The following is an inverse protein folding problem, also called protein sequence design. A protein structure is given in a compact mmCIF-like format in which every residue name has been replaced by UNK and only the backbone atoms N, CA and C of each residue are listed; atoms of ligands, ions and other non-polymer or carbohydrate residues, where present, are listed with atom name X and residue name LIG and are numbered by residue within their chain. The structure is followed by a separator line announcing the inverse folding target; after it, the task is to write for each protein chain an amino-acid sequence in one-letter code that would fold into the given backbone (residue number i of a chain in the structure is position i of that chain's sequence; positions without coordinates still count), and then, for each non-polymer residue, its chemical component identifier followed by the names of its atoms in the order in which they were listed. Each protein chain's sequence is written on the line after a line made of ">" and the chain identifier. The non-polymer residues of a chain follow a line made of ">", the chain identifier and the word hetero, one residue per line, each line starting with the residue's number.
data_IF_088691332162
#
_entry.id   IF_088691332162
#
_cell.length_a   1.000
_cell.length_b   1.000
_cell.length_c   1.000
_cell.angle_alpha   90.00
_cell.angle_beta   90.00
_cell.angle_gamma   90.00
#
_symmetry.space_group_name_H-M   'P 1'
#
loop_
_entity.id
_entity.type
_entity.pdbx_description
1 polymer ?
#
# COMPACT_ATOMS: atom_id res chain seq x y z
N UNK A 1 -16.66 2.29 -9.16
CA UNK A 1 -16.11 2.46 -7.76
C UNK A 1 -16.66 1.01 -6.79
N UNK A 2 -16.09 -0.13 -7.16
CA UNK A 2 -16.85 -0.96 -7.22
C UNK A 2 -14.87 -2.07 -7.03
N UNK A 3 -14.50 -2.05 -5.46
CA UNK A 3 -13.40 -2.89 -4.94
C UNK A 3 -13.48 -3.72 -4.53
N UNK A 4 -14.09 -4.62 -4.85
CA UNK A 4 -14.51 -6.44 -4.44
C UNK A 4 -13.90 -6.49 -2.60
N UNK A 5 -14.76 -6.31 -1.82
CA UNK A 5 -14.95 -7.71 -1.00
C UNK A 5 -13.56 -8.47 -0.65
N UNK A 6 -12.86 -8.42 -0.06
CA UNK A 6 -12.00 -8.78 0.42
C UNK A 6 -12.09 -9.26 1.61
N UNK A 7 -13.09 -10.26 1.52
CA UNK A 7 -13.21 -11.19 2.90
C UNK A 7 -11.15 -11.73 3.06
N UNK A 8 -10.78 -12.11 3.74
CA UNK A 8 -11.44 -12.49 5.10
C UNK A 8 -10.15 -12.58 6.40
N UNK A 9 -9.88 -11.77 7.53
CA UNK A 9 -9.21 -11.15 8.67
C UNK A 9 -7.84 -11.88 8.77
N UNK A 10 -7.42 -12.37 8.87
CA UNK A 10 -6.44 -13.50 9.30
C UNK A 10 -5.04 -12.37 7.96
N UNK A 11 -5.32 -12.23 6.81
CA UNK A 11 -4.23 -12.08 5.79
C UNK A 11 -3.43 -10.41 6.26
N UNK A 12 -4.08 -9.99 6.98
CA UNK A 12 -4.09 -8.53 7.23
C UNK A 12 -2.74 -7.90 7.56
N UNK A 13 -1.75 -8.89 8.10
CA UNK A 13 -0.86 -8.82 8.44
C UNK A 13 0.39 -9.24 7.30
N UNK A 14 0.26 -9.86 6.55
CA UNK A 14 1.11 -10.48 5.17
C UNK A 14 1.73 -9.51 4.25
N UNK A 15 3.20 -9.33 5.09
CA UNK A 15 4.10 -7.84 3.98
C UNK A 15 3.62 -8.07 2.79
N UNK A 16 3.58 -9.54 1.99
CA UNK A 16 3.43 -9.61 0.57
C UNK A 16 2.27 -8.70 -0.07
N UNK A 17 1.13 -9.11 0.63
CA UNK A 17 -0.16 -8.46 0.44
C UNK A 17 -0.66 -7.32 0.65
N UNK A 18 0.12 -6.42 1.60
CA UNK A 18 0.48 -5.10 1.42
C UNK A 18 1.27 -4.52 0.01
N UNK A 19 2.34 -5.29 -0.37
CA UNK A 19 3.04 -4.80 -1.03
C UNK A 19 2.42 -4.94 -2.58
N UNK A 20 1.83 -6.08 -2.27
CA UNK A 20 0.62 -6.31 -4.37
C UNK A 20 -0.35 -5.64 -4.19
N UNK A 21 -0.94 -4.89 -3.44
CA UNK A 21 -2.20 -4.24 -2.82
C UNK A 21 -1.17 -2.44 -3.36
N UNK A 22 -0.49 -2.42 -2.45
CA UNK A 22 0.68 -1.03 -3.22
C UNK A 22 1.23 -1.18 -4.78
N UNK A 23 1.35 -2.05 -5.20
CA UNK A 23 1.36 -2.63 -6.48
C UNK A 23 0.32 -1.78 -7.70
N UNK A 24 -0.80 -2.64 -7.09
CA UNK A 24 -2.14 -2.68 -8.06
C UNK A 24 -2.27 -1.25 -7.90
N UNK A 25 -2.40 -0.38 -6.54
CA UNK A 25 -2.29 1.13 -7.12
C UNK A 25 -1.86 1.96 -7.98
N UNK A 26 -0.48 1.56 -7.99
CA UNK A 26 0.56 2.34 -8.42
C UNK A 26 0.29 2.22 -9.77
N UNK A 27 0.20 0.89 -10.38
CA UNK A 27 -0.19 0.42 -11.94
C UNK A 27 -1.39 1.25 -12.28
N UNK A 28 -2.51 1.71 -11.32
CA UNK A 28 -3.40 2.15 -11.99
C UNK A 28 -4.12 3.81 -12.07
N UNK A 29 -2.97 4.30 -11.47
CA UNK A 29 -2.76 5.69 -11.32
C UNK A 29 -0.82 5.51 -10.44
N UNK A 30 -0.47 6.84 -10.38
CA UNK A 30 1.04 7.30 -9.72
C UNK A 30 0.35 7.94 -8.62
N UNK A 31 0.34 7.38 -7.16
CA UNK A 31 -0.35 6.99 -5.52
C UNK A 31 1.19 7.63 -4.87
N UNK A 32 0.58 8.57 -3.57
CA UNK A 32 1.77 8.98 -3.49
C UNK A 32 1.78 7.98 -2.32
N UNK A 33 2.86 8.00 -1.61
CA UNK A 33 3.17 7.55 -0.25
C UNK A 33 1.82 7.38 0.33
N UNK A 34 1.33 8.74 1.13
CA UNK A 34 0.52 9.11 1.98
C UNK A 34 -0.81 9.19 1.50
N UNK A 35 -0.97 8.88 0.01
CA UNK A 35 -2.71 8.19 -0.75
C UNK A 35 -2.31 6.30 -0.67
N UNK A 36 -1.59 5.99 -0.83
CA UNK A 36 -1.29 4.20 -0.31
C UNK A 36 -1.21 4.11 1.15
N UNK A 37 -0.85 4.83 2.14
CA UNK A 37 -1.23 4.57 3.77
C UNK A 37 -2.28 4.52 3.85
N UNK A 38 -2.60 5.79 3.19
CA UNK A 38 -4.33 6.40 3.80
C UNK A 38 -5.53 5.01 3.05
N UNK A 39 -5.45 4.54 1.95
CA UNK A 39 -6.09 3.48 1.71
C UNK A 39 -5.64 2.17 2.12
N UNK A 40 -4.58 1.83 2.83
CA UNK A 40 -4.02 0.52 3.21
C UNK A 40 -4.41 0.86 4.80
N UNK A 41 -4.47 1.73 5.61
CA UNK A 41 -4.54 1.99 6.25
C UNK A 41 -6.30 2.20 6.59
N UNK A 42 -7.34 2.10 5.70
CA UNK A 42 -9.01 2.37 5.77
C UNK A 42 -9.22 0.85 5.43
N UNK A 43 -8.22 0.21 4.99
CA UNK A 43 -8.58 -1.47 4.67
C UNK A 43 -7.90 -2.27 5.67
N UNK A 44 -7.41 -1.80 7.25
CA UNK A 44 -7.43 -2.10 8.40
C UNK A 44 -5.95 -3.10 8.65
N UNK A 45 -5.03 -2.33 7.50
CA UNK A 45 -3.63 -3.03 7.61
C UNK A 45 -2.76 -2.09 8.83
N UNK A 46 -1.66 -2.40 9.77
CA UNK A 46 -1.30 -2.00 10.89
C UNK A 46 -0.42 -0.90 9.86
N UNK A 47 -0.08 0.30 10.81
CA UNK A 47 1.00 1.60 10.00
C UNK A 47 2.16 0.63 9.80
N UNK A 48 2.52 0.18 10.78
CA UNK A 48 3.80 -0.39 11.09
C UNK A 48 4.27 -0.91 9.65
N UNK A 49 3.11 -2.16 9.28
CA UNK A 49 3.45 -3.05 8.08
C UNK A 49 3.48 -2.67 6.91
N UNK A 50 2.58 -1.37 6.55
CA UNK A 50 2.64 -0.14 5.83
C UNK A 50 3.63 0.62 5.50
N UNK A 51 4.43 1.09 6.43
CA UNK A 51 5.48 1.91 6.32
C UNK A 51 6.55 0.86 5.40
N UNK A 52 6.46 -0.29 6.29
CA UNK A 52 7.48 -0.96 6.08
C UNK A 52 7.40 -1.61 4.33
N UNK A 53 6.56 -2.30 4.15
CA UNK A 53 6.04 -2.16 2.84
C UNK A 53 6.27 -1.14 1.60
N UNK A 54 5.86 0.32 2.39
CA UNK A 54 6.22 1.13 1.23
C UNK A 54 7.67 2.03 1.54
N UNK A 55 8.25 1.40 2.40
CA UNK A 55 10.07 1.68 2.05
C UNK A 55 10.39 0.90 1.36
N UNK A 56 10.43 -0.60 1.23
CA UNK A 56 10.82 -1.58 0.19
C UNK A 56 10.47 -1.04 -1.60
N UNK A 57 8.94 -0.40 -1.44
CA UNK A 57 8.83 -0.12 -3.25
C UNK A 57 9.43 0.80 -3.36
N UNK A 58 9.74 2.17 -2.21
CA UNK A 58 10.77 3.16 -2.49
C UNK A 58 12.01 2.60 -2.75
N UNK A 59 12.71 1.72 -2.03
CA UNK A 59 13.67 1.49 -1.90
C UNK A 59 14.01 0.51 -3.63
N UNK A 60 13.29 -0.29 -4.17
CA UNK A 60 13.29 -0.81 -5.77
C UNK A 60 12.94 0.25 -6.60
N UNK A 61 12.50 1.43 -6.33
CA UNK A 61 11.93 2.63 -7.14
C UNK A 61 11.04 2.74 -7.87
N UNK A 62 10.18 2.06 -7.60
CA UNK A 62 8.60 1.98 -7.57
C UNK A 62 7.66 2.33 -7.30
N UNK A 63 7.95 3.01 -6.37
CA UNK A 63 7.60 4.21 -5.35
C UNK A 63 8.24 5.29 -5.48
N UNK A 64 7.94 6.48 -6.28
CA UNK A 64 9.00 7.91 -5.99
C UNK A 64 8.25 8.83 -5.17
N UNK A 65 8.90 8.77 -4.01
CA UNK A 65 8.76 9.60 -3.06
C UNK A 65 9.38 10.83 -2.81
N UNK A 66 8.69 11.24 -3.93
CA UNK A 66 8.90 12.81 -4.18
C UNK A 66 8.45 13.71 -3.01
N UNK A 67 9.61 13.94 -2.92
CA UNK A 67 10.05 14.69 -1.33
C UNK A 67 8.75 15.64 -1.18
N UNK A 68 8.05 15.24 0.04
CA UNK A 68 6.88 15.50 1.04
C UNK A 68 7.29 17.19 0.83
N UNK A 69 6.43 17.82 -0.02
CA UNK A 69 5.93 19.41 -0.14
C UNK A 69 4.82 19.18 0.47
#
# INVERSE_FOLDING_TARGET
>A
MNWTRISEDASAADPALIRAKALELLTRREHSRLELRQKLSQRGFPTERIEAALDQLVAERLLDEGRYR
#
